data_IF_727035189733
#
_entry.id   IF_727035189733
#
_cell.length_a   1.000
_cell.length_b   1.000
_cell.length_c   1.000
_cell.angle_alpha   90.00
_cell.angle_beta   90.00
_cell.angle_gamma   90.00
#
_symmetry.space_group_name_H-M   'P 1'
#
loop_
_entity.id
_entity.type
_entity.pdbx_description
1 polymer ?
#
# COMPACT_ATOMS: atom_id res chain seq x y z
N UNK A 1 -3.15 6.38 5.60
CA UNK A 1 -1.49 6.61 5.25
C UNK A 1 -1.07 5.61 6.38
N UNK A 2 -1.50 5.43 8.06
CA UNK A 2 -1.11 4.44 8.88
C UNK A 2 -0.99 2.71 7.82
N UNK A 3 -1.91 2.47 7.48
CA UNK A 3 -1.83 1.30 6.88
C UNK A 3 -1.44 1.16 5.65
N UNK A 4 -1.18 2.07 4.75
CA UNK A 4 0.03 1.72 3.67
C UNK A 4 1.64 1.85 4.68
N UNK A 5 1.71 2.86 5.17
CA UNK A 5 3.11 2.38 5.48
C UNK A 5 2.92 1.33 6.61
N UNK A 6 2.23 0.47 7.62
CA UNK A 6 2.21 -0.56 7.91
C UNK A 6 2.54 -2.19 6.60
N UNK A 7 1.84 -1.98 5.91
CA UNK A 7 1.92 -2.59 5.04
C UNK A 7 3.47 -2.86 4.66
N UNK A 8 4.09 -1.42 4.05
CA UNK A 8 5.19 -1.40 3.50
C UNK A 8 6.85 -1.74 5.00
N UNK A 9 6.26 -1.48 5.97
CA UNK A 9 6.80 -1.86 7.23
C UNK A 9 6.71 -3.40 7.69
N UNK A 10 6.04 -4.37 7.25
CA UNK A 10 5.39 -5.68 7.37
C UNK A 10 6.28 -6.56 6.20
N UNK A 11 6.73 -6.10 4.75
CA UNK A 11 7.62 -6.61 4.08
C UNK A 11 9.17 -6.66 4.74
N UNK A 12 9.58 -5.54 5.31
CA UNK A 12 11.47 -4.79 5.75
C UNK A 12 11.39 -6.34 6.98
N UNK A 13 10.47 -6.45 7.59
CA UNK A 13 10.56 -7.82 8.59
C UNK A 13 10.73 -9.05 8.50
N UNK A 14 10.51 -9.71 7.11
CA UNK A 14 11.48 -10.80 6.45
C UNK A 14 12.37 -10.93 6.12
N UNK A 15 13.15 -9.54 5.89
CA UNK A 15 14.38 -9.47 5.79
C UNK A 15 15.91 -9.79 6.27
N UNK A 16 15.62 -10.99 7.14
CA UNK A 16 16.57 -10.81 8.00
C UNK A 16 16.97 -12.41 8.04
N UNK A 17 16.67 -13.39 7.19
CA UNK A 17 16.58 -14.51 7.13
C UNK A 17 16.31 -15.45 5.65
N UNK A 18 16.82 -15.51 5.26
CA UNK A 18 17.36 -16.52 3.82
C UNK A 18 16.96 -15.42 2.57
N UNK A 19 17.70 -15.88 1.48
CA UNK A 19 17.58 -15.36 -0.09
C UNK A 19 16.28 -15.38 -0.64
N UNK A 20 15.47 -14.57 -0.76
CA UNK A 20 14.32 -14.56 -1.64
C UNK A 20 13.68 -13.45 -1.94
N UNK A 21 13.46 -13.39 -4.07
CA UNK A 21 13.18 -12.84 -4.78
C UNK A 21 12.77 -11.12 -4.86
N UNK A 22 12.74 -10.60 -3.23
CA UNK A 22 12.38 -8.79 -4.03
C UNK A 22 13.59 -8.08 -3.75
N UNK A 23 15.00 -8.66 -3.87
CA UNK A 23 16.37 -7.92 -3.94
C UNK A 23 16.19 -8.05 -5.60
N UNK A 24 14.95 -7.97 -6.36
CA UNK A 24 15.23 -8.09 -8.22
C UNK A 24 13.87 -6.97 -8.27
N UNK A 25 13.28 -6.67 -7.37
CA UNK A 25 12.51 -5.31 -8.07
C UNK A 25 12.78 -4.29 -7.90
N UNK A 26 13.53 -3.72 -8.95
CA UNK A 26 14.71 -2.46 -9.51
C UNK A 26 14.35 -1.54 -9.14
N UNK A 27 14.74 -1.49 -7.65
CA UNK A 27 14.03 0.09 -7.31
C UNK A 27 15.35 1.40 -7.81
N UNK A 28 15.93 0.83 -8.75
CA UNK A 28 17.22 1.90 -9.56
C UNK A 28 16.27 3.02 -10.02
N UNK A 29 15.41 2.91 -10.01
CA UNK A 29 14.61 3.91 -11.36
C UNK A 29 14.14 5.01 -10.01
N UNK A 30 13.77 4.64 -8.57
CA UNK A 30 13.61 5.38 -7.39
C UNK A 30 14.84 6.43 -6.88
N UNK A 31 16.15 5.84 -7.85
CA UNK A 31 17.15 6.06 -6.72
C UNK A 31 17.48 8.15 -6.48
N UNK A 32 17.08 8.70 -7.29
CA UNK A 32 17.10 10.14 -6.64
C UNK A 32 16.54 10.30 -5.58
N UNK A 33 15.26 10.29 -5.14
CA UNK A 33 14.68 10.41 -3.68
C UNK A 33 15.40 9.74 -3.04
N UNK A 34 15.82 8.07 -2.92
CA UNK A 34 16.63 7.12 -1.85
C UNK A 34 18.02 8.05 -1.61
N UNK A 35 18.69 8.46 -2.02
CA UNK A 35 20.41 9.09 -1.92
C UNK A 35 19.73 10.34 -1.22
N UNK A 36 18.99 11.65 -1.48
CA UNK A 36 18.52 12.48 -0.77
C UNK A 36 18.10 11.99 0.74
N UNK A 37 17.05 10.92 0.79
CA UNK A 37 16.41 10.14 2.02
C UNK A 37 17.55 9.63 2.99
N UNK A 38 18.47 9.17 2.66
CA UNK A 38 19.62 8.46 3.02
C UNK A 38 20.77 9.35 3.52
N UNK A 39 20.79 10.70 3.11
CA UNK A 39 21.51 11.96 3.43
C UNK A 39 20.66 12.45 4.41
N UNK A 40 19.53 13.09 4.55
CA UNK A 40 18.74 13.47 5.50
C UNK A 40 18.76 12.79 6.65
N UNK A 41 18.42 11.51 6.42
CA UNK A 41 18.61 10.16 7.61
C UNK A 41 20.12 10.38 8.56
N UNK A 42 20.92 10.48 7.62
CA UNK A 42 22.19 10.77 8.00
C UNK A 42 22.64 11.77 8.71
N UNK A 43 22.09 12.96 8.28
CA UNK A 43 22.16 14.27 9.02
C UNK A 43 21.14 14.43 10.43
N UNK A 44 20.26 13.51 10.69
CA UNK A 44 19.46 13.04 11.44
C UNK A 44 20.38 12.33 12.36
N UNK A 45 20.58 11.57 12.16
CA UNK A 45 21.04 10.19 12.96
C UNK A 45 22.51 10.88 13.35
N UNK A 46 23.45 11.63 13.15
CA UNK A 46 24.20 12.44 13.53
C UNK A 46 23.93 13.33 14.41
N UNK A 47 22.88 14.29 14.16
CA UNK A 47 22.10 15.08 15.32
C UNK A 47 21.69 13.88 16.75
N UNK A 48 21.11 13.20 16.37
CA UNK A 48 20.80 12.45 17.41
C UNK A 48 21.94 11.52 18.53
N UNK A 49 22.83 11.29 18.01
CA UNK A 49 23.98 10.40 18.47
C UNK A 49 24.85 11.32 18.79
N UNK A 50 25.50 12.69 18.48
CA UNK A 50 26.77 13.56 18.51
C UNK A 50 25.91 14.19 20.21
N UNK A 51 27.31 13.98 20.82
CA UNK A 51 27.44 14.50 21.71
C UNK A 51 28.08 15.97 21.95
N UNK A 52 29.05 16.58 21.37
CA UNK A 52 29.44 17.73 21.35
C UNK A 52 29.89 17.89 19.59
N UNK A 53 30.09 19.36 19.32
CA UNK A 53 30.17 19.49 17.52
C UNK A 53 31.69 19.16 17.06
N UNK A 54 32.85 18.41 18.42
CA UNK A 54 33.96 18.02 17.60
C UNK A 54 34.05 16.36 17.71
N UNK A 55 33.21 15.88 18.39
CA UNK A 55 32.91 14.39 18.65
C UNK A 55 31.77 13.39 17.11
N UNK A 56 32.05 12.61 16.67
CA UNK A 56 31.29 12.11 15.31
C UNK A 56 30.02 11.35 16.52
N UNK A 57 30.20 11.15 17.68
CA UNK A 57 28.97 10.09 18.26
C UNK A 57 28.99 8.77 18.07
N UNK A 58 28.47 8.28 19.07
CA UNK A 58 28.65 6.81 18.76
C UNK A 58 27.21 6.12 18.47
N UNK A 59 27.21 5.38 17.58
CA UNK A 59 25.70 5.29 16.86
C UNK A 59 25.40 3.66 17.66
N UNK A 60 24.73 3.88 18.85
CA UNK A 60 24.34 2.43 19.45
C UNK A 60 23.68 2.01 19.15
N UNK A 61 22.61 2.32 17.83
CA UNK A 61 21.65 1.73 17.56
C UNK A 61 21.62 1.76 15.59
N UNK A 62 21.27 0.92 14.93
CA UNK A 62 20.95 0.86 13.52
C UNK A 62 19.64 1.92 13.31
N UNK A 63 19.75 2.91 12.17
CA UNK A 63 18.54 3.81 12.17
C UNK A 63 17.36 3.04 11.75
N UNK A 64 17.70 2.09 11.08
CA UNK A 64 16.44 0.35 10.98
C UNK A 64 15.64 0.22 12.60
N UNK A 65 16.31 0.12 13.16
CA UNK A 65 16.12 -0.02 14.41
C UNK A 65 14.89 1.18 15.35
N UNK A 66 15.63 1.93 15.14
CA UNK A 66 15.12 3.12 15.78
C UNK A 66 13.59 3.49 14.65
N UNK A 67 14.02 2.82 13.79
CA UNK A 67 12.45 3.93 12.86
C UNK A 67 11.42 2.45 13.43
N UNK A 68 11.53 1.47 13.79
CA UNK A 68 10.32 0.53 14.44
C UNK A 68 9.64 1.24 14.91
N UNK A 69 8.27 0.96 15.51
CA UNK A 69 7.38 1.61 16.58
C UNK A 69 8.01 0.85 17.72
N UNK A 70 7.50 2.10 18.61
CA UNK A 70 7.57 1.77 19.99
C UNK A 70 7.21 0.97 20.86
N UNK A 71 5.91 -0.06 19.60
CA UNK A 71 5.48 -1.55 20.78
C UNK A 71 5.98 -2.38 19.93
N UNK A 72 7.19 -2.34 19.07
CA UNK A 72 7.88 -3.24 18.73
C UNK A 72 9.43 -2.95 19.51
N UNK A 73 9.60 -2.18 20.07
CA UNK A 73 10.86 -1.62 20.75
C UNK A 73 11.93 -0.67 19.98
N UNK A 74 11.43 -0.19 19.20
CA UNK A 74 11.54 1.33 18.48
C UNK A 74 11.72 2.52 18.90
N UNK A 75 12.31 3.45 18.38
CA UNK A 75 11.64 4.71 18.97
C UNK A 75 10.33 6.13 17.95
N UNK A 76 10.40 4.88 16.71
CA UNK A 76 8.77 5.20 15.98
C UNK A 76 9.97 6.33 14.91
N UNK A 77 10.76 6.83 15.06
CA UNK A 77 11.41 7.75 13.75
C UNK A 77 10.72 7.04 12.49
N UNK A 78 10.78 7.96 11.79
CA UNK A 78 10.49 7.80 9.82
C UNK A 78 11.43 7.27 9.02
N UNK A 79 11.15 6.14 8.39
CA UNK A 79 11.97 5.63 7.53
C UNK A 79 11.65 6.65 6.19
N UNK A 80 12.47 7.58 5.84
CA UNK A 80 12.04 8.69 4.91
C UNK A 80 12.00 7.62 3.59
N UNK A 81 12.86 6.69 3.20
CA UNK A 81 12.54 6.02 1.88
C UNK A 81 11.09 5.28 1.80
N UNK A 82 10.83 4.60 2.75
CA UNK A 82 9.56 3.88 3.15
C UNK A 82 8.12 5.50 3.20
N UNK A 83 8.29 6.31 3.97
CA UNK A 83 7.54 7.40 3.83
C UNK A 83 7.40 7.99 2.39
N UNK A 84 8.89 8.16 1.73
CA UNK A 84 8.74 9.10 0.74
C UNK A 84 7.98 7.76 -0.76
N UNK A 85 7.78 6.45 -0.72
CA UNK A 85 7.47 5.76 -1.41
C UNK A 85 5.89 6.04 -0.99
N UNK A 86 5.61 5.50 -0.04
CA UNK A 86 4.26 5.64 0.82
C UNK A 86 3.43 7.29 -0.10
N UNK A 87 4.19 8.51 -0.07
CA UNK A 87 4.10 9.85 -0.78
C UNK A 87 3.38 9.66 -2.12
N UNK A 88 4.50 8.75 -2.73
CA UNK A 88 4.34 8.49 -4.17
C UNK A 88 3.33 7.68 -4.45
N UNK A 89 2.85 6.84 -3.90
CA UNK A 89 1.63 6.10 -3.52
C UNK A 89 0.63 6.76 -3.72
N UNK A 90 0.53 7.61 -2.48
CA UNK A 90 -0.58 8.60 -2.68
C UNK A 90 -0.75 9.63 -3.76
N UNK A 91 0.28 9.74 -4.03
CA UNK A 91 0.22 10.74 -5.75
C UNK A 91 -0.53 9.74 -6.78
N UNK A 92 -0.08 8.32 -6.68
CA UNK A 92 -0.84 7.71 -7.58
C UNK A 92 -2.38 7.23 -7.48
N UNK A 93 -2.44 7.35 -6.39
CA UNK A 93 -4.07 7.25 -5.81
C UNK A 93 -4.82 8.19 -5.85
N UNK A 94 -4.30 9.87 -5.98
CA UNK A 94 -4.94 10.93 -6.39
C UNK A 94 -5.26 10.69 -7.50
N UNK A 95 -4.44 10.64 -8.72
CA UNK A 95 -4.44 10.46 -10.07
C UNK A 95 -5.39 9.57 -10.45
N UNK A 96 -6.06 8.71 -9.61
CA UNK A 96 -7.31 7.16 -9.77
C UNK A 96 -8.63 8.37 -9.19
N UNK A 97 -8.27 9.10 -8.17
CA UNK A 97 -9.72 10.02 -7.30
C UNK A 97 -10.07 11.29 -7.53
N UNK A 98 -9.10 12.09 -7.78
CA UNK A 98 -9.18 13.64 -8.21
C UNK A 98 -8.81 14.33 -9.70
N UNK A 99 -9.43 14.10 -10.49
CA UNK A 99 -9.11 14.05 -12.16
C UNK A 99 -9.89 15.52 -12.30
N UNK A 100 -10.05 16.28 -11.39
CA UNK A 100 -10.45 17.86 -11.94
C UNK A 100 -9.03 18.43 -11.08
N UNK A 101 -8.23 17.84 -10.71
CA UNK A 101 -6.91 18.54 -10.06
C UNK A 101 -6.32 19.08 -11.09
N UNK A 102 -5.17 20.03 -11.10
CA UNK A 102 -4.41 20.69 -11.89
C UNK A 102 -3.58 19.74 -12.49
N UNK A 103 -2.57 18.59 -11.15
CA UNK A 103 -1.81 18.10 -11.16
C UNK A 103 -2.25 16.65 -11.96
N UNK A 104 -3.66 16.31 -12.19
CA UNK A 104 -4.40 15.00 -13.02
C UNK A 104 -4.27 15.67 -14.50
N UNK A 105 -4.47 17.01 -14.61
CA UNK A 105 -4.96 17.97 -16.34
C UNK A 105 -3.56 17.42 -16.82
N UNK A 106 -2.83 18.36 -16.15
CA UNK A 106 -0.97 18.36 -16.60
C UNK A 106 -0.57 17.00 -17.18
N UNK A 107 -0.67 15.69 -16.23
CA UNK A 107 0.17 15.42 -16.23
C UNK A 107 -0.56 13.86 -17.35
N UNK A 108 -1.79 14.04 -17.27
CA UNK A 108 -2.83 13.39 -18.58
C UNK A 108 -2.71 13.92 -19.79
N UNK A 109 -2.51 15.52 -19.68
CA UNK A 109 -2.03 15.91 -21.24
C UNK A 109 -1.15 15.71 -21.75
N UNK A 110 -0.01 14.98 -20.90
CA UNK A 110 1.29 15.06 -21.31
C UNK A 110 1.24 13.57 -21.51
N UNK A 111 0.84 12.51 -21.06
CA UNK A 111 1.53 11.36 -20.81
C UNK A 111 0.72 10.16 -20.99
N UNK A 112 -0.87 10.95 -21.27
CA UNK A 112 -1.21 9.86 -21.15
C UNK A 112 -3.02 10.89 -21.93
N UNK A 113 -2.62 11.47 -23.01
CA UNK A 113 -3.94 12.22 -23.66
C UNK A 113 -5.08 11.40 -24.02
N UNK A 114 -4.85 10.65 -24.91
CA UNK A 114 -6.27 9.35 -25.00
C UNK A 114 -6.38 8.67 -24.34
N UNK A 115 -5.44 8.14 -23.47
CA UNK A 115 -5.73 6.85 -22.49
C UNK A 115 -6.44 7.15 -21.39
N UNK A 116 -6.34 5.91 -20.66
CA UNK A 116 -6.86 5.72 -19.08
C UNK A 116 -5.59 5.61 -18.35
N UNK A 117 -5.44 5.65 -16.90
CA UNK A 117 -4.15 6.00 -16.09
C UNK A 117 -4.23 4.19 -15.87
N UNK A 118 -4.72 3.45 -16.14
CA UNK A 118 -4.77 1.68 -15.96
C UNK A 118 -3.89 1.72 -16.98
N UNK A 119 -3.52 1.93 -18.28
CA UNK A 119 -3.30 1.32 -19.47
C UNK A 119 -1.82 2.38 -19.86
N UNK A 120 -1.44 3.06 -18.61
CA UNK A 120 -0.52 3.95 -18.94
C UNK A 120 0.77 3.20 -18.95
N UNK A 121 1.76 3.03 -20.19
CA UNK A 121 2.41 2.43 -20.39
C UNK A 121 4.11 3.52 -20.61
N UNK A 122 4.88 3.94 -19.92
CA UNK A 122 6.25 4.29 -19.83
C UNK A 122 7.05 4.65 -21.21
N UNK A 123 6.69 5.80 -21.20
CA UNK A 123 6.80 6.20 -22.87
C UNK A 123 8.58 6.55 -22.92
N UNK A 124 8.91 6.61 -23.86
CA UNK A 124 10.80 6.93 -24.05
C UNK A 124 10.86 8.50 -23.37
N UNK A 125 11.68 8.54 -22.29
CA UNK A 125 11.86 10.03 -21.39
C UNK A 125 10.56 10.38 -20.63
N UNK A 126 10.54 9.81 -19.75
CA UNK A 126 9.56 10.29 -18.68
C UNK A 126 10.23 11.45 -18.13
N UNK A 127 9.71 11.90 -17.83
CA UNK A 127 10.01 13.03 -15.71
C UNK A 127 10.49 12.18 -15.15
N UNK A 128 11.21 12.92 -14.62
CA UNK A 128 11.72 11.82 -13.13
C UNK A 128 10.70 11.78 -12.14
N UNK A 129 10.05 12.89 -11.74
CA UNK A 129 8.75 12.99 -11.21
C UNK A 129 8.04 11.79 -11.82
N UNK A 130 7.59 12.40 -13.22
CA UNK A 130 6.40 10.91 -13.57
C UNK A 130 6.86 9.21 -13.31
N UNK A 131 8.11 9.49 -13.60
CA UNK A 131 8.72 7.44 -13.27
C UNK A 131 8.55 7.36 -12.00
N UNK A 132 8.98 8.26 -10.89
CA UNK A 132 8.80 7.73 -9.81
C UNK A 132 7.15 7.65 -9.17
N UNK A 133 6.69 8.48 -9.95
CA UNK A 133 4.89 8.07 -9.56
C UNK A 133 4.71 6.93 -9.86
N UNK A 134 5.13 6.61 -11.32
CA UNK A 134 4.60 5.18 -12.31
C UNK A 134 5.12 3.71 -11.95
N UNK A 135 6.26 4.52 -11.34
CA UNK A 135 6.97 3.11 -10.55
C UNK A 135 5.84 2.51 -9.34
N UNK A 136 5.46 2.94 -8.81
CA UNK A 136 4.39 3.05 -7.41
C UNK A 136 3.31 2.39 -8.40
N UNK A 137 2.94 2.68 -9.61
CA UNK A 137 1.73 1.07 -9.79
C UNK A 137 1.54 -0.12 -9.73
N UNK A 138 2.99 -0.46 -9.83
CA UNK A 138 3.30 -2.01 -9.62
C UNK A 138 2.97 -2.65 -8.37
N UNK A 139 3.36 -1.62 -7.37
CA UNK A 139 3.40 -1.76 -5.87
C UNK A 139 1.72 -1.83 -4.78
N UNK A 140 1.12 -0.52 -5.93
CA UNK A 140 -0.53 -0.79 -5.36
C UNK A 140 -1.10 -1.60 -6.64
N UNK A 141 -0.92 -1.85 -7.45
CA UNK A 141 -1.73 -2.89 -8.12
C UNK A 141 -1.13 -4.65 -7.55
N UNK A 142 -0.50 -4.64 -6.53
CA UNK A 142 -0.30 -5.85 -5.69
C UNK A 142 -0.54 -5.43 -4.35
N UNK A 143 -1.21 -4.36 -4.20
CA UNK A 143 -1.51 -4.14 -2.79
C UNK A 143 -3.22 -4.77 -2.69
N UNK A 144 -3.96 -4.15 -0.89
CA UNK A 144 -5.11 -4.96 -0.29
C UNK A 144 -5.85 -3.73 -1.00
N UNK A 145 -7.07 -4.53 -1.65
CA UNK A 145 -8.37 -3.74 -1.58
C UNK A 145 -8.87 -3.77 -0.40
N UNK A 146 -9.45 -2.52 -0.36
CA UNK A 146 -10.37 -1.84 1.09
C UNK A 146 -11.50 -1.97 0.58
N UNK A 147 -12.86 -2.48 0.97
CA UNK A 147 -13.94 -2.64 0.63
C UNK A 147 -14.53 -1.41 1.02
N UNK A 148 -15.46 -0.57 -0.09
CA UNK A 148 -16.22 0.79 0.33
C UNK A 148 -17.33 0.15 -0.18
N UNK A 149 -18.34 0.21 -1.51
CA UNK A 149 -19.77 0.26 -1.90
C UNK A 149 -19.37 -1.33 -3.13
N UNK A 150 -17.90 -2.57 -2.64
CA UNK A 150 -17.98 -3.56 -3.02
C UNK A 150 -18.42 -4.16 -4.31
N UNK A 151 -18.89 -2.70 -5.20
CA UNK A 151 -18.85 -2.89 -6.83
C UNK A 151 -17.54 -3.92 -7.81
N UNK A 152 -16.46 -3.33 -7.31
CA UNK A 152 -14.93 -3.28 -8.04
C UNK A 152 -14.47 -4.52 -7.50
N UNK A 153 -14.59 -5.18 -6.10
CA UNK A 153 -13.42 -6.25 -5.70
C UNK A 153 -14.13 -7.86 -5.90
N UNK A 154 -13.66 -8.72 -6.28
CA UNK A 154 -14.29 -10.13 -6.86
C UNK A 154 -13.96 -10.34 -5.66
N UNK A 155 -14.91 -11.10 -5.09
CA UNK A 155 -14.64 -11.65 -4.09
C UNK A 155 -13.38 -12.80 -3.84
N UNK A 156 -13.32 -13.90 -4.84
CA UNK A 156 -12.18 -14.82 -4.91
C UNK A 156 -11.32 -14.25 -5.49
N UNK A 157 -11.28 -13.20 -6.32
CA UNK A 157 -9.95 -12.80 -7.46
C UNK A 157 -8.90 -12.38 -6.62
N UNK A 158 -9.83 -10.92 -6.05
CA UNK A 158 -8.75 -10.34 -5.36
C UNK A 158 -8.34 -10.16 -3.73
N UNK A 159 -7.21 -9.39 -3.36
CA UNK A 159 -6.88 -9.33 -1.90
C UNK A 159 -7.70 -8.36 -1.41
N UNK A 160 -8.27 -8.52 -0.46
CA UNK A 160 -9.52 -7.63 0.74
C UNK A 160 -9.51 -8.86 1.76
N UNK A 161 -9.85 -9.32 2.14
CA UNK A 161 -9.15 -10.25 3.48
C UNK A 161 -8.53 -10.04 3.96
N UNK A 162 -8.62 -9.00 5.44
CA UNK A 162 -7.52 -8.64 5.93
C UNK A 162 -7.05 -10.00 7.36
N UNK A 163 -6.31 -10.90 6.15
CA UNK A 163 -5.80 -11.95 7.16
C UNK A 163 -4.43 -12.25 6.64
N UNK A 164 -3.19 -13.52 7.62
CA UNK A 164 -1.38 -13.51 7.36
C UNK A 164 -1.68 -13.47 5.87
N UNK A 165 -0.62 -13.30 5.63
CA UNK A 165 0.33 -13.50 4.40
C UNK A 165 -0.27 -13.77 3.05
N UNK A 166 -1.45 -14.38 2.34
CA UNK A 166 -1.39 -14.88 1.28
C UNK A 166 -3.03 -14.15 1.07
N UNK A 167 -3.88 -13.51 2.20
CA UNK A 167 -4.89 -12.81 1.82
C UNK A 167 -6.42 -13.72 0.98
N UNK A 168 -6.13 -15.07 1.65
CA UNK A 168 -6.94 -15.79 1.12
C UNK A 168 -7.67 -16.65 1.83
N UNK A 169 -8.89 -16.88 1.38
CA UNK A 169 -10.11 -17.68 2.29
C UNK A 169 -9.72 -19.43 2.39
N UNK A 170 -9.89 -19.70 3.51
CA UNK A 170 -10.14 -21.19 4.10
C UNK A 170 -11.35 -21.74 3.04
N UNK A 171 -11.89 -21.28 2.65
CA UNK A 171 -13.59 -21.47 2.46
C UNK A 171 -13.21 -22.40 0.53
N UNK A 172 -13.63 -23.24 0.18
CA UNK A 172 -13.28 -23.47 -1.22
C UNK A 172 -14.63 -22.21 -1.89
N UNK A 173 -13.72 -22.50 -3.24
CA UNK A 173 -14.59 -21.66 -4.36
C UNK A 173 -15.34 -22.96 -4.63
N UNK A 174 -16.68 -22.62 -4.42
CA UNK A 174 -17.61 -23.80 -4.64
C UNK A 174 -19.45 -23.36 -4.78
N UNK A 175 -19.85 -22.14 -4.82
CA UNK A 175 -20.99 -21.69 -4.37
C UNK A 175 -21.45 -20.48 -5.48
N UNK A 176 -20.30 -19.34 -6.11
CA UNK A 176 -20.53 -18.09 -6.29
C UNK A 176 -20.32 -18.17 -8.10
N UNK A 177 -20.14 -17.50 -9.00
CA UNK A 177 -19.96 -17.36 -9.90
C UNK A 177 -18.00 -16.59 -9.89
N UNK A 178 -17.18 -17.12 -10.41
CA UNK A 178 -15.71 -15.91 -10.27
C UNK A 178 -15.71 -14.49 -10.62
N UNK A 179 -16.66 -14.02 -11.28
CA UNK A 179 -16.83 -12.17 -11.36
C UNK A 179 -17.76 -12.14 -10.22
N UNK A 180 -18.14 -12.81 -9.26
CA UNK A 180 -19.04 -12.65 -8.66
C UNK A 180 -18.36 -11.38 -7.33
N UNK A 181 -18.75 -10.00 -7.30
CA UNK A 181 -18.36 -8.99 -6.57
C UNK A 181 -18.69 -8.83 -4.80
N UNK A 182 -18.03 -8.21 -4.03
CA UNK A 182 -18.27 -8.25 -2.21
C UNK A 182 -19.61 -7.61 -2.13
N UNK A 183 -20.27 -6.97 -3.31
CA UNK A 183 -21.85 -6.08 -3.36
C UNK A 183 -22.75 -7.28 -2.92
N UNK A 184 -22.32 -8.21 -3.31
CA UNK A 184 -23.38 -9.93 -2.65
C UNK A 184 -23.01 -10.17 -1.21
N UNK A 185 -22.72 -9.60 -0.91
CA UNK A 185 -22.04 -10.10 0.53
C UNK A 185 -22.74 -9.06 1.60
N UNK A 186 -23.07 -7.26 0.78
CA UNK A 186 -23.56 -6.24 1.82
C UNK A 186 -24.90 -6.41 1.37
N UNK A 187 -25.86 -6.08 3.01
CA UNK A 187 -27.18 -5.78 2.25
C UNK A 187 -26.74 -4.59 2.35
N UNK A 188 -27.82 -4.24 1.06
CA UNK A 188 -28.05 -2.54 0.35
C UNK A 188 -28.68 -1.64 1.35
N UNK A 189 -29.74 -2.27 1.88
CA UNK A 189 -30.28 -1.09 2.80
C UNK A 189 -29.75 -0.68 4.00
N UNK A 190 -29.03 -1.43 4.52
CA UNK A 190 -28.70 -1.51 6.38
C UNK A 190 -26.67 -0.84 5.98
N UNK A 191 -26.29 -1.61 5.18
CA UNK A 191 -24.52 -1.11 5.16
C UNK A 191 -23.77 -2.30 6.21
N UNK A 192 -24.49 -3.56 5.89
CA UNK A 192 -23.80 -4.27 6.95
C UNK A 192 -23.57 -5.57 6.21
N UNK A 193 -22.67 -6.41 6.31
CA UNK A 193 -22.40 -7.61 6.20
C UNK A 193 -23.60 -8.66 6.10
N UNK A 194 -23.53 -9.65 4.66
CA UNK A 194 -25.37 -10.31 5.29
C UNK A 194 -25.07 -11.23 5.80
N UNK A 195 -25.10 -11.85 6.99
CA UNK A 195 -24.30 -12.59 7.70
C UNK A 195 -25.07 -14.36 7.43
N UNK A 196 -26.33 -14.24 6.57
CA UNK A 196 -26.90 -15.14 6.17
C UNK A 196 -26.45 -15.77 5.29
N UNK A 197 -25.94 -15.17 4.17
CA UNK A 197 -25.05 -15.23 2.82
C UNK A 197 -24.05 -15.72 2.96
N UNK A 198 -23.27 -15.44 4.34
CA UNK A 198 -21.95 -15.38 5.00
C UNK A 198 -21.93 -17.07 5.19
N UNK A 199 -22.58 -16.94 6.07
CA UNK A 199 -23.05 -18.92 6.41
C UNK A 199 -23.40 -19.73 5.83
N UNK A 200 -23.26 -19.67 4.67
CA UNK A 200 -24.08 -20.32 3.47
C UNK A 200 -22.72 -20.27 2.10
N UNK A 201 -21.69 -19.50 2.62
CA UNK A 201 -20.66 -19.59 1.58
C UNK A 201 -19.33 -20.11 2.35
N UNK A 202 -19.11 -19.59 3.78
CA UNK A 202 -17.85 -19.35 4.33
C UNK A 202 -17.42 -19.90 5.42
N UNK A 203 -17.07 -20.41 5.81
CA UNK A 203 -16.18 -21.57 6.98
C UNK A 203 -15.87 -19.62 8.37
N UNK A 204 -16.65 -19.99 9.13
CA UNK A 204 -16.40 -19.85 10.19
C UNK A 204 -15.28 -18.50 10.51
N UNK A 205 -13.84 -18.92 10.42
CA UNK A 205 -12.56 -17.79 10.07
C UNK A 205 -12.84 -16.93 9.09
N UNK A 206 -13.58 -17.23 7.76
CA UNK A 206 -13.42 -16.16 7.24
C UNK A 206 -14.68 -15.54 7.24
N UNK A 207 -15.59 -15.72 8.24
CA UNK A 207 -16.89 -14.99 8.17
C UNK A 207 -16.20 -13.95 9.74
N UNK A 208 -15.56 -14.33 10.49
CA UNK A 208 -14.79 -13.46 11.29
C UNK A 208 -13.77 -12.36 11.16
N UNK A 209 -13.31 -13.32 10.24
CA UNK A 209 -12.63 -11.87 9.05
C UNK A 209 -12.98 -10.89 8.89
N UNK A 210 -13.75 -11.13 7.61
CA UNK A 210 -15.21 -10.64 6.55
C UNK A 210 -15.65 -8.93 7.55
N UNK A 211 -15.92 -10.17 8.79
CA UNK A 211 -17.30 -8.65 9.53
C UNK A 211 -16.12 -8.61 10.63
N UNK A 212 -14.58 -8.39 10.62
CA UNK A 212 -13.60 -7.62 11.45
C UNK A 212 -13.25 -6.09 10.28
N UNK A 213 -13.98 -6.64 9.12
CA UNK A 213 -14.12 -5.11 7.78
C UNK A 213 -14.70 -3.91 8.38
N UNK A 214 -14.93 -2.96 8.77
CA UNK A 214 -15.93 -2.23 8.97
C UNK A 214 -16.34 -1.45 7.64
N UNK A 215 -17.70 -2.16 7.64
CA UNK A 215 -18.22 -1.07 5.82
C UNK A 215 -18.35 0.53 6.78
N UNK A 216 -17.95 1.19 5.93
CA UNK A 216 -18.53 2.78 5.97
C UNK A 216 -19.45 3.33 4.95
N UNK A 217 -19.76 4.15 4.52
CA UNK A 217 -20.74 4.72 4.37
C UNK A 217 -20.65 4.01 2.71
N UNK A 218 -21.50 3.19 2.38
CA UNK A 218 -22.04 2.87 1.04
C UNK A 218 -21.92 3.53 -0.05
N UNK A 219 -21.50 4.72 -0.25
CA UNK A 219 -21.46 6.04 -1.39
C UNK A 219 -19.93 5.68 -1.31
N UNK A 220 -19.21 5.27 -0.57
CA UNK A 220 -17.65 5.73 -0.62
C UNK A 220 -16.77 4.28 -1.44
N UNK A 221 -16.20 4.45 -2.77
CA UNK A 221 -16.21 3.78 -3.99
C UNK A 221 -15.18 3.02 -3.29
N UNK A 222 -14.58 1.66 -3.64
CA UNK A 222 -13.98 0.45 -3.39
C UNK A 222 -12.65 1.60 -3.66
N UNK A 223 -11.24 1.32 -2.79
CA UNK A 223 -10.04 1.66 -3.15
C UNK A 223 -8.79 0.36 -2.80
N UNK A 224 -7.72 0.81 -3.64
CA UNK A 224 -6.66 -0.24 -3.10
C UNK A 224 -5.50 0.64 -2.54
N UNK A 225 -5.40 -0.43 -1.36
CA UNK A 225 -4.49 0.49 -0.68
C UNK A 225 -2.74 -0.19 -0.61
#
# INVERSE_FOLDING_TARGET
MERITSFYRREENYDQGGSSSYSNLRYEHLQGPHYLCKEIESIIARFWWRDSSTSKGIHWCRWSEMCKPKALGGLGFKNLIIFNLALLGKQWWRLHHDQNSLMYKVLKGRYFPSGNLEDVSLRREPSFVWRSIWDTKQIIDKGIWRVGDGKMIKIWKDKWIPRRWDFKFFSPINTLDADTTVTALINQHDGWWNISILKEIFFQEDIKAICSIPLGDLQTPDCKI
#
